data_IF_529439212133
#
_entry.id   IF_529439212133
#
_cell.length_a   1.000
_cell.length_b   1.000
_cell.length_c   1.000
_cell.angle_alpha   90.00
_cell.angle_beta   90.00
_cell.angle_gamma   90.00
#
_symmetry.space_group_name_H-M   'P 1'
#
loop_
_entity.id
_entity.type
_entity.pdbx_description
1 polymer ?
#
# COMPACT_ATOMS: atom_id res chain seq x y z
N UNK A 1 -14.40 -5.66 5.58
CA UNK A 1 -13.01 -5.11 5.46
C UNK A 1 -12.48 -5.38 3.94
N UNK A 2 -11.81 -4.80 3.51
CA UNK A 2 -11.38 -5.06 1.58
C UNK A 2 -10.10 -5.87 1.98
N UNK A 3 -10.34 -7.01 1.10
CA UNK A 3 -8.66 -7.46 1.10
C UNK A 3 -7.99 -7.05 0.71
N UNK A 4 -6.93 -6.87 1.18
CA UNK A 4 -5.48 -6.31 0.82
C UNK A 4 -5.00 -6.56 -0.62
N UNK A 5 -5.52 -7.54 -1.20
CA UNK A 5 -5.09 -7.76 -2.47
C UNK A 5 -5.50 -7.21 -3.83
N UNK A 6 -6.77 -6.27 -2.96
CA UNK A 6 -6.92 -5.33 -4.30
C UNK A 6 -6.85 -4.01 -3.63
N UNK A 7 -5.79 -4.09 -2.73
CA UNK A 7 -5.30 -2.22 -2.30
C UNK A 7 -4.50 -2.09 -4.00
N UNK A 8 -4.55 -0.96 -4.64
CA UNK A 8 -4.10 -0.29 -5.67
C UNK A 8 -3.00 0.94 -4.85
N UNK A 9 -1.75 0.10 -5.23
CA UNK A 9 -0.41 1.02 -4.78
C UNK A 9 -0.15 2.61 -5.15
N UNK A 10 -0.62 2.43 -6.29
CA UNK A 10 -0.41 3.85 -7.08
C UNK A 10 -2.15 4.66 -7.25
N UNK A 11 -3.23 4.14 -6.78
CA UNK A 11 -4.34 4.66 -6.39
C UNK A 11 -4.71 5.56 -5.45
N UNK A 12 -5.70 6.32 -4.92
CA UNK A 12 -6.12 7.68 -3.85
C UNK A 12 -6.41 6.63 -2.50
N UNK A 13 -5.58 7.06 -1.89
CA UNK A 13 -5.97 6.69 -0.25
C UNK A 13 -7.51 6.69 0.06
N UNK A 14 -7.80 5.44 0.66
CA UNK A 14 -9.19 5.59 1.09
C UNK A 14 -9.34 5.13 2.40
N UNK A 15 -10.84 5.20 2.92
CA UNK A 15 -11.37 5.06 4.48
C UNK A 15 -11.23 3.40 4.28
N UNK A 16 -11.13 2.48 5.21
CA UNK A 16 -10.62 0.90 5.35
C UNK A 16 -9.33 0.77 4.51
N UNK A 17 -8.82 1.37 4.14
CA UNK A 17 -7.03 0.82 3.57
C UNK A 17 -6.21 0.96 4.50
N UNK A 18 -5.06 -0.42 4.35
CA UNK A 18 -3.80 -0.47 5.12
C UNK A 18 -2.73 0.58 4.61
N UNK A 19 -2.56 1.53 5.49
CA UNK A 19 -1.16 1.89 4.87
C UNK A 19 -0.15 2.32 6.52
N UNK A 20 1.32 2.48 6.07
CA UNK A 20 2.51 3.07 7.11
C UNK A 20 2.26 4.44 6.79
N UNK A 21 2.51 4.87 8.17
CA UNK A 21 2.91 6.13 8.57
C UNK A 21 3.98 6.23 8.90
N UNK A 22 4.89 7.41 8.71
CA UNK A 22 6.25 7.37 9.22
C UNK A 22 5.74 8.42 10.72
N UNK A 23 6.66 7.93 11.73
CA UNK A 23 6.92 8.72 13.09
C UNK A 23 8.35 9.63 13.23
N UNK A 24 8.36 10.88 12.85
CA UNK A 24 9.40 11.42 13.25
C UNK A 24 10.17 11.32 14.28
N UNK A 25 9.82 10.87 15.57
CA UNK A 25 10.16 10.99 16.64
C UNK A 25 11.15 9.35 16.73
N UNK A 26 11.03 8.44 16.19
CA UNK A 26 11.62 7.09 15.99
C UNK A 26 12.21 7.35 14.56
N UNK A 27 11.47 7.88 13.94
CA UNK A 27 12.57 7.78 12.04
C UNK A 27 11.98 6.61 11.31
N UNK A 28 11.03 6.03 11.38
CA UNK A 28 10.21 4.87 11.82
C UNK A 28 8.93 4.75 11.06
N UNK A 29 8.61 3.64 9.96
CA UNK A 29 7.35 3.72 9.29
C UNK A 29 6.42 2.51 10.10
N UNK A 30 5.16 3.48 10.57
CA UNK A 30 4.24 2.21 11.18
C UNK A 30 2.79 1.60 10.47
N UNK A 31 2.45 0.42 10.99
CA UNK A 31 1.39 0.18 10.34
C UNK A 31 0.11 0.77 11.31
N UNK A 32 -1.24 1.45 10.05
CA UNK A 32 -2.47 1.80 10.61
C UNK A 32 -3.82 1.62 9.53
N UNK A 33 -5.01 1.87 9.96
CA UNK A 33 -5.91 1.78 9.07
C UNK A 33 -6.11 3.49 8.51
N UNK A 34 -6.17 3.52 7.47
CA UNK A 34 -7.12 4.66 7.30
C UNK A 34 -8.65 4.67 7.46
N UNK A 35 -8.88 5.80 8.84
CA UNK A 35 -10.22 5.90 9.18
C UNK A 35 -11.32 6.96 8.63
N UNK A 36 -10.69 8.00 7.77
CA UNK A 36 -11.07 9.10 6.89
C UNK A 36 -10.51 10.14 6.21
N UNK A 37 -11.18 10.76 5.28
CA UNK A 37 -10.61 11.85 4.25
C UNK A 37 -11.13 13.15 5.53
N UNK A 38 -10.08 13.66 5.14
CA UNK A 38 -10.28 15.05 5.80
C UNK A 38 -10.78 16.48 5.14
N UNK A 39 -10.48 15.88 4.08
CA UNK A 39 -11.14 16.79 2.57
C UNK A 39 -10.24 17.93 2.49
N UNK A 40 -9.20 18.37 3.27
CA UNK A 40 -8.08 19.64 3.65
C UNK A 40 -7.12 18.68 3.21
N UNK A 41 -6.97 17.37 2.29
CA UNK A 41 -5.43 16.79 1.71
C UNK A 41 -4.79 16.11 2.96
N UNK A 42 -5.25 16.08 4.00
CA UNK A 42 -4.73 15.20 5.35
C UNK A 42 -5.97 14.02 5.08
N UNK A 43 -5.21 12.88 5.77
CA UNK A 43 -5.83 11.94 5.75
C UNK A 43 -6.34 11.16 7.53
N UNK A 44 -6.85 10.80 8.47
CA UNK A 44 -6.92 10.31 10.12
C UNK A 44 -6.43 8.51 9.59
N UNK A 45 -5.36 8.31 10.16
CA UNK A 45 -5.49 6.50 9.89
C UNK A 45 -5.41 6.57 11.68
N UNK A 46 -5.74 5.18 12.00
CA UNK A 46 -5.36 4.38 13.72
C UNK A 46 -4.03 3.61 13.34
N UNK A 47 -3.21 3.45 14.55
CA UNK A 47 -1.92 2.53 14.36
C UNK A 47 -2.77 1.61 14.66
N UNK A 48 -2.27 0.58 14.53
CA UNK A 48 -2.40 -1.27 14.78
C UNK A 48 -1.83 -1.49 15.71
N UNK A 49 -0.78 -0.74 16.30
CA UNK A 49 -0.38 -0.95 17.87
C UNK A 49 -0.66 -0.55 19.46
N UNK A 50 -1.52 0.80 18.68
CA UNK A 50 -2.15 1.43 20.37
C UNK A 50 -3.44 2.04 19.78
N UNK A 51 -4.03 1.51 18.99
CA UNK A 51 -5.37 2.16 18.37
C UNK A 51 -5.11 3.92 18.44
N UNK A 52 -4.43 4.64 18.48
CA UNK A 52 -4.89 5.86 18.62
C UNK A 52 -5.31 6.77 17.22
N UNK A 53 -5.08 7.66 16.97
CA UNK A 53 -5.46 8.24 15.77
C UNK A 53 -4.41 9.46 15.54
N UNK A 54 -4.27 9.45 14.01
CA UNK A 54 -2.68 10.41 13.66
C UNK A 54 -3.21 10.76 12.26
N UNK A 55 -3.03 12.05 12.29
CA UNK A 55 -3.50 13.01 11.17
C UNK A 55 -2.10 13.25 9.77
N UNK A 56 -2.14 13.27 9.03
CA UNK A 56 -1.10 13.41 8.16
C UNK A 56 -1.33 13.76 6.45
N UNK A 57 -0.42 14.35 5.97
CA UNK A 57 -0.62 14.61 4.58
C UNK A 57 -0.01 13.59 4.23
N UNK A 58 -0.77 12.73 2.76
CA UNK A 58 -0.73 10.99 2.69
C UNK A 58 1.00 11.64 1.65
N UNK A 59 1.16 12.69 1.48
CA UNK A 59 2.31 12.97 0.56
C UNK A 59 3.78 13.55 0.96
N UNK A 60 3.55 13.44 2.50
CA UNK A 60 4.81 13.49 3.69
C UNK A 60 5.02 12.60 4.51
N UNK A 61 3.88 11.94 4.59
CA UNK A 61 4.15 10.38 6.13
C UNK A 61 3.28 9.42 5.84
N UNK A 62 2.84 9.51 4.42
CA UNK A 62 1.58 8.10 4.51
C UNK A 62 2.60 7.41 3.17
N UNK A 63 2.61 6.19 3.19
CA UNK A 63 3.01 5.18 1.94
C UNK A 63 1.72 3.89 2.02
N UNK A 64 1.27 3.43 0.81
CA UNK A 64 0.36 2.47 1.09
C UNK A 64 1.11 1.07 1.91
N UNK A 65 0.56 0.76 2.04
CA UNK A 65 0.78 -0.64 2.35
C UNK A 65 0.88 -1.88 1.63
N UNK A 66 1.93 -2.46 0.60
CA UNK A 66 1.73 -3.60 -0.13
C UNK A 66 2.10 -4.79 0.68
N UNK A 67 1.58 -5.37 0.76
CA UNK A 67 2.12 -6.49 1.35
C UNK A 67 2.55 -7.35 0.48
N UNK A 68 3.78 -7.78 0.17
CA UNK A 68 4.91 -8.50 -0.36
C UNK A 68 4.12 -9.91 -0.75
N UNK A 69 3.58 -9.74 -2.09
CA UNK A 69 2.53 -11.16 -2.40
C UNK A 69 3.55 -12.09 -2.90
N UNK A 70 3.03 -13.20 -1.91
CA UNK A 70 3.89 -14.56 -2.33
C UNK A 70 3.76 -15.14 -3.59
N UNK A 71 4.94 -15.94 -4.04
CA UNK A 71 4.62 -16.53 -5.11
C UNK A 71 3.50 -17.47 -5.39
N UNK A 72 3.31 -18.40 -4.61
CA UNK A 72 2.59 -19.00 -4.13
C UNK A 72 1.05 -18.67 -4.47
N UNK A 73 0.61 -17.30 -4.14
CA UNK A 73 -0.66 -16.68 -4.09
C UNK A 73 -1.10 -16.10 -5.46
N UNK A 74 -0.55 -16.75 -6.67
CA UNK A 74 -0.34 -15.68 -8.02
C UNK A 74 -0.78 -16.82 -8.60
N UNK A 75 -1.83 -16.76 -9.09
CA UNK A 75 -2.45 -17.82 -9.93
C UNK A 75 -2.92 -17.26 -11.42
N UNK A 76 -3.01 -18.21 -12.57
CA UNK A 76 -3.38 -18.22 -14.01
C UNK A 76 -4.67 -17.24 -14.33
N UNK A 77 -4.88 -16.08 -14.95
CA UNK A 77 -6.26 -15.25 -14.83
C UNK A 77 -5.97 -14.29 -14.04
N UNK A 78 -4.98 -14.17 -12.69
CA UNK A 78 -4.81 -12.72 -11.93
C UNK A 78 -4.42 -11.87 -12.71
N UNK A 79 -4.95 -10.84 -12.31
CA UNK A 79 -4.83 -9.18 -13.01
C UNK A 79 -3.90 -8.32 -12.07
N UNK A 80 -2.64 -8.22 -12.15
CA UNK A 80 -1.46 -7.48 -11.06
C UNK A 80 -1.08 -6.17 -11.75
N UNK A 81 -0.96 -5.10 -11.29
CA UNK A 81 -0.51 -4.02 -11.67
C UNK A 81 1.20 -4.15 -10.91
N UNK A 82 1.82 -3.50 -12.25
CA UNK A 82 3.04 -4.29 -11.85
C UNK A 82 4.42 -2.79 -12.93
N UNK A 83 5.50 -2.45 -12.27
CA UNK A 83 6.75 -2.14 -13.51
C UNK A 83 6.80 -2.70 -14.80
N UNK A 84 7.41 -2.09 -15.59
CA UNK A 84 7.09 -2.98 -16.99
C UNK A 84 9.04 -2.66 -16.90
N UNK A 85 9.42 -3.84 -16.82
CA UNK A 85 11.17 -3.73 -16.39
C UNK A 85 11.69 -4.45 -17.71
N UNK A 86 11.32 -5.01 -18.56
CA UNK A 86 11.48 -5.09 -19.72
C UNK A 86 10.20 -5.79 -20.95
N UNK A 87 10.43 -5.30 -22.23
CA UNK A 87 9.70 -5.53 -23.57
C UNK A 87 10.58 -5.96 -24.51
N UNK A 88 10.45 -7.21 -25.37
CA UNK A 88 10.51 -7.47 -26.09
C UNK A 88 9.67 -8.54 -27.02
N UNK A 89 10.43 -8.90 -28.51
CA UNK A 89 8.95 -9.22 -29.29
C UNK A 89 8.46 -9.92 -28.74
N UNK A 90 8.49 -10.53 -28.32
CA UNK A 90 7.60 -11.63 -27.91
C UNK A 90 6.34 -11.53 -26.39
N UNK A 91 6.87 -10.11 -25.70
CA UNK A 91 5.97 -10.15 -24.74
C UNK A 91 6.87 -8.78 -23.62
N UNK A 92 6.19 -8.49 -22.56
CA UNK A 92 6.53 -7.73 -21.74
C UNK A 92 6.89 -8.31 -19.91
N UNK A 93 7.77 -8.22 -19.64
CA UNK A 93 8.04 -8.73 -18.50
C UNK A 93 7.64 -7.48 -17.13
N UNK A 94 7.03 -7.94 -16.18
CA UNK A 94 6.16 -6.73 -15.25
C UNK A 94 6.98 -7.20 -13.54
N UNK A 95 7.55 -6.75 -13.28
CA UNK A 95 7.52 -6.84 -11.44
C UNK A 95 6.51 -6.13 -11.22
N UNK A 96 5.91 -7.33 -10.23
CA UNK A 96 5.02 -7.22 -9.39
C UNK A 96 4.89 -6.98 -7.87
N UNK A 97 6.65 -6.65 -7.51
CA UNK A 97 7.02 -6.74 -6.52
C UNK A 97 6.99 -8.74 -5.33
N UNK A 98 7.08 -9.45 -6.16
CA UNK A 98 6.82 -10.67 -5.66
C UNK A 98 8.29 -11.03 -5.19
N UNK A 99 8.65 -11.52 -4.16
CA UNK A 99 9.63 -11.74 -3.43
C UNK A 99 10.37 -13.22 -4.07
N UNK A 100 11.37 -13.51 -4.91
CA UNK A 100 11.72 -15.16 -4.47
C UNK A 100 11.77 -15.35 -3.10
N UNK A 101 11.65 -16.97 -3.15
CA UNK A 101 11.86 -17.51 -1.55
C UNK A 101 13.19 -17.55 -1.24
#
# INVERSE_FOLDING_TARGET
RKRIADVDPHGPFRAGEAVEAFIVEDGAWYNGIIQRDNGDGTLTLIWDDDGEEHTCSPGRCMRKTVPRQELSDIHVGQKLNGTITRVIATGAFLDVGAAAP
#
